data_IF_068604601468
#
_entry.id   IF_068604601468
#
_cell.length_a   1.000
_cell.length_b   1.000
_cell.length_c   1.000
_cell.angle_alpha   90.00
_cell.angle_beta   90.00
_cell.angle_gamma   90.00
#
_symmetry.space_group_name_H-M   'P 1'
#
loop_
_entity.id
_entity.type
_entity.pdbx_description
1 polymer ?
#
# COMPACT_ATOMS: atom_id res chain seq x y z
N UNK A 1 23.57 10.56 -21.45
CA UNK A 1 23.97 11.32 -20.35
C UNK A 1 23.05 11.16 -19.66
N UNK A 2 23.21 10.31 -17.90
CA UNK A 2 22.08 10.92 -16.91
C UNK A 2 22.00 12.15 -15.82
N UNK A 3 20.90 12.56 -15.95
CA UNK A 3 20.43 13.48 -15.80
C UNK A 3 19.33 13.52 -14.83
N UNK A 4 18.99 15.06 -13.85
CA UNK A 4 18.02 15.36 -13.34
C UNK A 4 17.42 16.48 -14.26
N UNK A 5 15.55 16.30 -13.90
CA UNK A 5 15.35 17.49 -14.43
C UNK A 5 14.28 17.96 -13.84
N UNK A 6 14.44 19.36 -13.39
CA UNK A 6 13.57 20.27 -12.53
C UNK A 6 12.85 20.99 -13.20
N UNK A 7 11.67 21.37 -12.56
CA UNK A 7 10.48 21.97 -13.20
C UNK A 7 9.95 22.29 -11.89
N UNK A 8 9.57 24.12 -11.34
CA UNK A 8 8.43 24.94 -10.76
C UNK A 8 7.07 25.09 -11.64
N UNK A 9 6.15 24.56 -11.22
CA UNK A 9 4.99 24.77 -11.96
C UNK A 9 4.08 26.25 -10.49
N UNK A 10 3.26 27.02 -11.00
CA UNK A 10 2.41 28.06 -10.24
C UNK A 10 1.18 27.45 -9.96
N UNK A 11 1.16 25.74 -10.26
CA UNK A 11 -0.35 25.35 -10.05
C UNK A 11 -0.01 24.21 -8.92
N UNK A 12 -0.94 23.20 -8.72
CA UNK A 12 -0.96 22.06 -8.34
C UNK A 12 -0.78 20.87 -9.68
N UNK A 13 -0.57 20.91 -10.77
CA UNK A 13 -0.69 20.26 -11.79
C UNK A 13 0.41 20.58 -12.69
N UNK A 14 0.72 19.67 -13.54
CA UNK A 14 1.35 19.11 -14.24
C UNK A 14 1.22 19.73 -15.81
N UNK A 15 -0.69 19.73 -16.20
CA UNK A 15 -1.10 20.94 -17.46
C UNK A 15 -0.80 21.95 -17.34
N UNK A 16 -0.06 23.06 -17.74
CA UNK A 16 -0.48 24.13 -17.63
C UNK A 16 0.95 24.45 -18.83
N UNK A 17 0.43 26.02 -19.07
CA UNK A 17 1.74 26.37 -20.17
C UNK A 17 2.76 27.07 -19.94
N UNK A 18 2.74 27.24 -18.65
CA UNK A 18 3.72 28.12 -18.12
C UNK A 18 4.30 27.70 -16.85
N UNK A 19 5.68 27.75 -16.38
CA UNK A 19 6.64 27.34 -15.60
C UNK A 19 7.38 28.56 -15.11
N UNK A 20 7.34 28.65 -13.49
CA UNK A 20 8.26 29.51 -12.64
C UNK A 20 9.50 29.73 -13.15
N UNK A 21 10.42 28.06 -13.04
CA UNK A 21 11.39 28.12 -13.20
C UNK A 21 11.90 26.83 -13.63
N UNK A 22 12.77 26.52 -14.39
CA UNK A 22 13.25 25.35 -14.92
C UNK A 22 14.68 25.14 -15.25
N UNK A 23 15.22 23.65 -14.67
CA UNK A 23 16.66 23.32 -14.71
C UNK A 23 17.11 21.93 -15.50
N UNK A 24 18.01 21.80 -16.28
CA UNK A 24 18.25 20.53 -16.14
C UNK A 24 20.03 20.07 -15.73
N UNK A 25 19.61 19.41 -14.87
CA UNK A 25 21.57 19.19 -14.12
C UNK A 25 21.96 17.88 -15.47
N UNK A 26 23.06 17.83 -15.23
CA UNK A 26 23.92 16.95 -16.20
C UNK A 26 25.21 17.11 -15.87
N UNK A 27 26.09 16.15 -15.34
CA UNK A 27 27.91 15.75 -15.70
C UNK A 27 28.22 14.85 -14.01
N UNK A 28 28.96 15.67 -12.83
CA UNK A 28 29.44 14.99 -12.07
C UNK A 28 28.28 14.80 -11.12
N UNK A 29 28.18 13.33 -10.48
CA UNK A 29 26.80 13.28 -9.44
C UNK A 29 27.27 14.73 -8.26
N UNK A 30 28.12 14.94 -7.63
CA UNK A 30 28.20 15.93 -6.68
C UNK A 30 27.51 17.60 -7.36
N UNK A 31 27.54 17.57 -8.77
CA UNK A 31 27.25 18.80 -9.51
C UNK A 31 25.99 18.97 -9.91
N UNK A 32 25.63 17.68 -10.04
CA UNK A 32 23.98 17.54 -10.01
C UNK A 32 23.54 17.56 -8.69
N UNK A 33 23.79 16.50 -7.80
CA UNK A 33 23.09 17.09 -6.36
C UNK A 33 23.28 18.70 -5.99
N UNK A 34 24.29 19.03 -6.23
CA UNK A 34 24.25 20.39 -5.33
C UNK A 34 23.14 21.44 -6.30
N UNK A 35 23.04 21.45 -7.74
CA UNK A 35 22.63 22.26 -8.67
C UNK A 35 20.93 21.99 -8.05
N UNK A 36 20.43 20.35 -8.46
CA UNK A 36 18.93 20.10 -7.73
C UNK A 36 18.79 20.42 -6.81
N UNK A 37 19.50 20.36 -5.31
CA UNK A 37 19.17 20.87 -3.90
C UNK A 37 18.77 22.35 -4.01
N UNK A 38 19.71 23.27 -5.12
CA UNK A 38 19.75 24.49 -5.10
C UNK A 38 18.64 24.97 -5.75
N UNK A 39 18.01 23.95 -6.81
CA UNK A 39 16.72 24.37 -7.04
C UNK A 39 15.45 24.35 -6.52
N UNK A 40 15.21 23.13 -5.94
CA UNK A 40 14.66 22.78 -4.36
C UNK A 40 14.61 23.93 -3.26
N UNK A 41 15.41 24.48 -2.92
CA UNK A 41 15.71 25.42 -1.79
C UNK A 41 15.62 26.87 -2.77
N UNK A 42 15.76 27.06 -3.70
CA UNK A 42 15.07 28.80 -4.37
C UNK A 42 13.99 28.65 -4.48
N UNK A 43 13.44 27.35 -4.43
CA UNK A 43 12.07 27.22 -5.02
C UNK A 43 11.03 26.38 -3.84
N UNK A 44 11.78 26.97 -2.49
CA UNK A 44 10.84 27.07 -1.44
C UNK A 44 10.35 28.13 -0.59
N UNK A 45 9.07 28.23 -0.24
CA UNK A 45 8.63 29.77 0.56
C UNK A 45 10.07 29.54 1.74
N UNK A 46 9.89 31.12 2.14
CA UNK A 46 10.83 31.83 3.48
C UNK A 46 9.76 32.27 4.71
N UNK A 47 9.62 31.18 5.50
CA UNK A 47 8.80 31.96 6.42
C UNK A 47 9.27 32.35 7.71
N UNK A 48 8.84 33.29 8.42
CA UNK A 48 8.86 33.79 9.36
C UNK A 48 9.55 33.08 10.77
N UNK A 49 8.38 32.15 10.56
CA UNK A 49 8.81 31.02 12.26
C UNK A 49 9.18 31.62 13.30
N UNK A 50 8.55 32.62 13.90
CA UNK A 50 8.54 33.37 15.11
C UNK A 50 9.77 34.49 15.03
N UNK A 51 10.31 34.46 14.26
CA UNK A 51 11.77 35.20 14.30
C UNK A 51 11.15 36.82 14.38
N UNK A 52 12.12 37.67 14.20
CA UNK A 52 11.73 39.11 14.11
C UNK A 52 11.67 39.82 12.57
N UNK A 53 11.24 40.89 12.65
CA UNK A 53 11.20 41.03 11.02
C UNK A 53 12.34 41.05 10.34
N UNK A 54 13.28 41.76 11.40
CA UNK A 54 14.76 41.96 10.90
C UNK A 54 15.16 40.60 10.26
N UNK A 55 15.00 39.38 10.94
CA UNK A 55 15.49 38.15 10.23
C UNK A 55 15.03 37.52 9.50
N UNK A 56 16.29 37.16 8.09
CA UNK A 56 16.40 36.41 7.37
C UNK A 56 14.73 34.95 7.79
N UNK A 57 14.09 34.93 6.49
CA UNK A 57 13.33 34.04 6.51
C UNK A 57 13.74 32.38 6.82
N UNK A 58 13.17 31.72 7.53
CA UNK A 58 13.67 30.08 7.27
C UNK A 58 12.91 29.62 6.47
N UNK A 59 13.28 28.45 5.67
CA UNK A 59 12.91 27.72 4.80
C UNK A 59 11.49 27.37 5.56
N UNK A 60 10.45 26.72 4.75
CA UNK A 60 9.45 25.84 4.98
C UNK A 60 9.48 24.56 5.59
N UNK A 61 10.19 24.01 4.55
CA UNK A 61 10.87 22.74 4.57
C UNK A 61 12.56 22.24 5.04
N UNK A 62 12.86 21.93 6.07
CA UNK A 62 14.37 21.86 6.16
C UNK A 62 15.30 21.11 5.07
N UNK A 63 16.10 21.92 4.82
CA UNK A 63 17.35 21.59 3.82
C UNK A 63 17.79 20.08 4.01
N UNK A 64 18.02 19.91 5.11
CA UNK A 64 17.81 17.79 5.32
C UNK A 64 17.06 17.34 4.52
N UNK A 65 15.62 17.27 5.02
CA UNK A 65 14.48 16.78 4.10
C UNK A 65 15.22 16.67 2.60
N UNK A 66 15.45 17.87 2.13
CA UNK A 66 15.88 17.09 0.49
C UNK A 66 17.39 17.26 -0.05
N UNK A 67 17.64 17.30 1.26
CA UNK A 67 19.40 16.15 1.34
C UNK A 67 19.29 14.63 1.07
N UNK A 68 18.40 14.15 2.26
CA UNK A 68 18.23 13.09 2.45
C UNK A 68 17.14 11.97 1.29
N UNK A 69 16.34 13.05 0.44
CA UNK A 69 15.47 12.25 -0.37
C UNK A 69 16.41 12.89 -1.98
N UNK A 70 17.09 13.51 -2.27
CA UNK A 70 18.24 13.35 -2.97
C UNK A 70 19.21 12.72 -3.21
N UNK A 71 19.61 12.43 -2.46
CA UNK A 71 21.05 11.20 -2.04
C UNK A 71 20.26 10.07 -1.75
N UNK A 72 18.81 9.40 -1.74
CA UNK A 72 18.17 8.33 -2.04
C UNK A 72 18.05 8.28 -3.10
N UNK A 73 17.70 9.23 -3.94
CA UNK A 73 17.24 9.18 -5.35
C UNK A 73 18.34 9.17 -6.40
N UNK A 74 19.65 9.37 -5.90
CA UNK A 74 20.44 8.94 -6.71
C UNK A 74 21.24 7.52 -6.18
N UNK A 75 21.50 7.80 -4.95
CA UNK A 75 21.98 6.26 -4.78
C UNK A 75 21.05 5.26 -5.33
N UNK A 76 19.89 4.89 -5.09
CA UNK A 76 19.23 3.73 -5.45
C UNK A 76 18.18 3.80 -7.10
N UNK A 77 18.88 4.70 -7.72
CA UNK A 77 17.88 4.87 -9.20
C UNK A 77 18.57 3.28 -10.15
N UNK A 78 17.27 3.62 -10.21
CA UNK A 78 16.99 2.29 -11.89
C UNK A 78 18.58 2.88 -12.63
N UNK A 79 20.05 2.50 -12.73
CA UNK A 79 20.95 2.98 -14.18
C UNK A 79 20.59 1.96 -15.16
N UNK A 80 20.10 0.92 -15.35
CA UNK A 80 19.74 0.31 -16.74
C UNK A 80 18.29 1.06 -17.49
N UNK A 81 17.74 2.11 -16.45
CA UNK A 81 16.83 2.84 -17.31
C UNK A 81 17.09 3.92 -18.27
N UNK A 82 17.40 4.12 -19.52
CA UNK A 82 17.16 5.10 -19.65
C UNK A 82 16.27 6.69 -19.33
N UNK A 83 16.00 6.82 -17.78
CA UNK A 83 15.03 8.11 -17.80
C UNK A 83 15.67 8.85 -16.95
N UNK A 84 15.26 9.98 -17.07
CA UNK A 84 15.99 11.14 -15.81
C UNK A 84 15.11 10.76 -14.44
N UNK A 85 16.00 11.40 -13.43
CA UNK A 85 15.03 11.70 -12.04
C UNK A 85 14.63 12.97 -12.61
N UNK A 86 13.19 12.97 -12.00
CA UNK A 86 12.19 14.18 -12.30
C UNK A 86 11.58 15.04 -10.93
N UNK A 87 12.29 16.08 -11.26
CA UNK A 87 11.96 17.04 -9.47
C UNK A 87 10.72 18.15 -10.14
N UNK A 88 9.50 17.75 -9.51
CA UNK A 88 8.81 19.17 -9.66
C UNK A 88 8.22 19.33 -8.47
N UNK A 89 8.12 20.90 -8.12
CA UNK A 89 7.71 21.98 -7.55
C UNK A 89 6.78 22.54 -7.63
N UNK A 90 5.04 22.70 -6.68
CA UNK A 90 4.36 22.51 -7.20
C UNK A 90 3.87 23.48 -5.81
N UNK A 91 2.88 24.40 -6.25
CA UNK A 91 2.27 25.45 -4.55
C UNK A 91 1.72 24.28 -3.35
N UNK A 92 1.42 23.35 -3.67
CA UNK A 92 0.71 22.02 -2.30
C UNK A 92 2.04 21.52 -1.73
N UNK A 93 3.28 21.20 -2.72
CA UNK A 93 3.79 19.51 -2.97
C UNK A 93 5.35 19.86 -3.58
N UNK A 94 6.28 19.19 -3.04
CA UNK A 94 7.67 18.79 -4.12
C UNK A 94 7.30 17.11 -4.25
N UNK A 95 7.44 16.97 -5.68
CA UNK A 95 7.07 15.93 -5.97
C UNK A 95 9.37 15.36 -5.99
N UNK A 96 9.76 14.20 -5.99
CA UNK A 96 11.03 13.18 -6.36
C UNK A 96 10.89 12.20 -7.14
N UNK A 97 10.70 12.30 -8.20
CA UNK A 97 10.48 11.09 -9.19
C UNK A 97 11.73 10.70 -9.46
N UNK A 98 12.29 9.04 -8.89
CA UNK A 98 13.06 8.26 -9.54
C UNK A 98 12.97 6.89 -10.51
N UNK A 99 13.93 6.78 -11.53
CA UNK A 99 13.25 5.30 -12.01
C UNK A 99 13.84 4.38 -11.50
N UNK A 100 12.77 3.50 -11.42
CA UNK A 100 13.16 1.98 -10.76
C UNK A 100 12.15 1.97 -9.45
N UNK A 101 11.88 0.64 -8.81
CA UNK A 101 10.78 0.11 -7.85
C UNK A 101 11.58 0.08 -6.68
N UNK A 102 10.83 -0.13 -5.87
CA UNK A 102 11.98 -0.59 -4.67
C UNK A 102 12.69 -2.22 -4.30
N UNK A 103 13.67 -2.77 -4.42
CA UNK A 103 14.35 -4.06 -4.74
C UNK A 103 14.08 -5.01 -3.94
N UNK A 104 13.64 -6.18 -4.52
CA UNK A 104 13.65 -7.85 -3.48
C UNK A 104 12.38 -7.31 -2.55
N UNK A 105 12.33 -7.94 -1.60
CA UNK A 105 10.80 -7.96 -0.51
C UNK A 105 10.94 -6.28 0.23
N UNK A 106 11.55 -5.33 -0.02
CA UNK A 106 11.79 -4.27 0.55
C UNK A 106 10.08 -3.25 0.05
N UNK A 107 9.73 -2.90 1.30
CA UNK A 107 8.34 -2.03 1.19
C UNK A 107 8.27 -0.35 1.64
N UNK A 108 7.55 -0.19 1.67
CA UNK A 108 7.02 1.28 1.89
C UNK A 108 7.54 1.59 3.46
N UNK A 109 6.50 0.79 3.94
CA UNK A 109 6.35 0.63 5.35
C UNK A 109 8.42 -0.02 5.47
N UNK A 110 9.03 -0.74 5.22
CA UNK A 110 10.30 -1.11 5.82
C UNK A 110 11.78 -0.15 5.47
N UNK A 111 11.12 0.27 4.60
CA UNK A 111 12.26 1.70 4.12
C UNK A 111 11.66 2.79 5.85
N UNK A 112 10.78 3.06 6.02
CA UNK A 112 10.50 4.16 6.78
C UNK A 112 10.87 3.55 8.71
N UNK A 113 10.78 2.34 8.35
CA UNK A 113 11.63 1.49 9.47
C UNK A 113 12.83 1.30 9.25
N UNK A 114 14.10 1.57 8.54
CA UNK A 114 15.08 2.29 8.26
C UNK A 114 15.52 1.08 7.70
N UNK A 115 14.88 0.10 7.08
CA UNK A 115 15.56 -0.89 6.31
C UNK A 115 16.17 -0.74 5.03
N UNK A 116 17.14 -0.88 4.72
CA UNK A 116 17.88 -0.52 3.57
C UNK A 116 18.65 -1.71 2.49
N UNK A 117 18.09 -1.68 1.20
CA UNK A 117 18.96 -2.58 0.39
C UNK A 117 19.42 -1.77 -0.72
N UNK A 118 20.99 -1.74 -1.02
CA UNK A 118 21.94 -1.21 -1.63
C UNK A 118 21.62 -1.38 -3.08
N UNK A 119 21.31 -0.78 -4.13
CA UNK A 119 21.30 -1.45 -5.47
C UNK A 119 22.70 -1.65 -5.88
N UNK A 120 23.26 -0.83 -6.24
CA UNK A 120 24.62 -0.94 -6.31
C UNK A 120 25.69 -0.22 -5.25
N UNK A 121 26.61 -1.15 -4.82
CA UNK A 121 27.02 -1.53 -3.90
C UNK A 121 28.28 -0.61 -3.85
N UNK A 122 29.12 -0.52 -5.05
CA UNK A 122 30.11 0.24 -5.63
C UNK A 122 29.68 1.79 -5.83
N UNK A 123 28.63 2.35 -6.12
CA UNK A 123 28.34 3.29 -6.29
C UNK A 123 28.44 4.31 -4.27
N UNK A 124 27.60 3.18 -4.22
CA UNK A 124 27.60 3.57 -2.24
C UNK A 124 28.70 3.89 -1.54
N UNK A 125 29.70 3.04 -2.13
CA UNK A 125 31.16 3.06 -1.42
C UNK A 125 31.87 4.47 -1.76
N UNK A 126 31.58 4.99 -3.07
CA UNK A 126 32.18 6.12 -3.44
C UNK A 126 31.76 7.58 -2.87
N UNK A 127 30.30 7.17 -2.38
CA UNK A 127 29.18 8.01 -1.89
C UNK A 127 29.52 8.18 -0.28
N UNK A 128 29.75 6.66 0.15
CA UNK A 128 30.14 6.93 1.90
C UNK A 128 31.67 7.45 2.04
N UNK A 129 32.42 7.42 0.97
CA UNK A 129 33.92 8.26 1.31
C UNK A 129 33.62 9.91 1.20
N UNK A 130 32.31 10.43 1.09
CA UNK A 130 32.33 11.36 0.99
C UNK A 130 31.70 12.57 -0.17
N UNK A 131 31.56 11.94 -1.31
CA UNK A 131 31.09 12.40 -2.38
C UNK A 131 29.60 13.18 -2.41
N UNK A 132 28.45 12.43 -0.94
CA UNK A 132 27.50 13.55 -1.21
C UNK A 132 27.33 13.37 0.50
N UNK A 133 26.56 14.00 0.96
CA UNK A 133 26.38 13.95 2.97
C UNK A 133 25.28 12.38 3.01
N UNK A 134 26.27 11.34 2.96
CA UNK A 134 25.77 10.19 3.36
C UNK A 134 26.61 9.61 4.08
N UNK A 135 25.97 9.06 5.18
CA UNK A 135 26.94 7.86 6.30
C UNK A 135 26.38 6.17 6.19
N UNK A 136 25.66 5.58 5.29
CA UNK A 136 25.16 4.60 4.94
C UNK A 136 24.54 3.86 5.84
N UNK A 137 24.07 4.47 6.92
CA UNK A 137 23.27 4.06 8.27
C UNK A 137 22.03 3.52 8.16
N UNK A 138 21.59 3.96 6.62
CA UNK A 138 19.86 3.28 6.54
C UNK A 138 18.80 4.37 6.93
N UNK A 139 19.46 5.44 8.06
CA UNK A 139 19.13 6.52 8.70
C UNK A 139 18.32 7.87 7.87
N UNK A 140 18.34 7.83 6.63
CA UNK A 140 17.87 8.84 5.99
C UNK A 140 16.63 9.65 5.97
N UNK A 141 16.11 8.16 5.19
CA UNK A 141 14.55 8.41 5.56
C UNK A 141 13.60 8.62 7.02
N UNK A 142 14.13 8.04 7.83
CA UNK A 142 13.49 8.69 9.18
C UNK A 142 14.14 10.27 9.35
N UNK A 143 15.17 10.53 9.66
CA UNK A 143 15.33 12.13 9.47
C UNK A 143 14.69 12.66 8.73
N UNK A 144 14.43 12.10 7.41
CA UNK A 144 13.78 12.76 6.55
C UNK A 144 12.13 13.31 7.19
N UNK A 145 11.80 11.80 7.88
CA UNK A 145 10.15 12.24 8.47
C UNK A 145 10.24 12.59 9.46
N UNK A 146 11.49 12.34 10.29
CA UNK A 146 11.64 13.43 11.88
C UNK A 146 11.62 14.88 11.55
N UNK A 147 12.28 15.33 10.66
CA UNK A 147 12.52 16.40 10.54
C UNK A 147 11.14 16.98 9.38
N UNK A 148 10.58 16.47 8.59
CA UNK A 148 9.16 16.29 8.37
C UNK A 148 8.04 15.38 7.90
N UNK A 149 7.24 15.35 8.72
CA UNK A 149 5.99 14.17 8.66
C UNK A 149 5.19 14.14 7.36
N UNK A 150 5.11 15.21 7.08
CA UNK A 150 4.17 15.28 6.08
C UNK A 150 4.63 14.69 4.28
N UNK A 151 5.41 12.84 4.37
CA UNK A 151 6.17 13.03 2.66
C UNK A 151 5.24 11.28 3.11
N UNK A 152 4.51 11.69 1.50
CA UNK A 152 4.14 10.12 0.98
C UNK A 152 5.20 9.81 0.05
N UNK A 153 5.15 8.57 0.16
CA UNK A 153 6.37 7.57 -0.49
C UNK A 153 5.63 6.33 -1.30
N UNK A 154 5.46 6.57 -2.47
CA UNK A 154 4.67 5.58 -4.03
C UNK A 154 5.29 4.92 -4.90
N UNK A 155 5.24 3.84 -4.47
CA UNK A 155 5.89 2.81 -5.55
C UNK A 155 5.13 2.05 -6.52
N UNK A 156 5.27 2.25 -7.71
CA UNK A 156 4.72 1.65 -9.07
C UNK A 156 5.52 0.69 -9.92
N UNK A 157 5.24 0.09 -9.49
CA UNK A 157 5.83 -1.31 -10.42
C UNK A 157 5.85 -1.46 -11.90
N UNK A 158 4.53 -1.08 -12.54
CA UNK A 158 4.23 -1.32 -14.07
C UNK A 158 4.76 0.01 -14.79
N UNK A 159 4.70 1.36 -14.23
CA UNK A 159 5.92 2.19 -14.40
C UNK A 159 7.02 1.92 -14.53
N UNK A 160 7.77 1.26 -13.36
CA UNK A 160 9.19 1.22 -13.10
C UNK A 160 9.21 2.89 -12.51
N UNK A 161 8.66 2.80 -11.12
CA UNK A 161 8.85 4.44 -10.80
C UNK A 161 8.27 4.42 -9.07
N UNK A 162 9.66 5.28 -9.03
CA UNK A 162 9.51 5.40 -7.35
C UNK A 162 9.06 7.12 -7.38
N UNK A 163 8.32 7.25 -6.13
CA UNK A 163 7.98 8.72 -6.28
C UNK A 163 7.84 9.03 -4.82
N UNK A 164 8.40 9.96 -4.39
CA UNK A 164 8.00 10.54 -2.87
C UNK A 164 7.69 12.24 -2.59
N UNK A 165 6.72 12.31 -2.55
CA UNK A 165 5.98 13.61 -2.37
C UNK A 165 5.93 13.91 -0.83
N UNK A 166 6.73 15.32 -0.84
CA UNK A 166 6.91 16.38 0.32
C UNK A 166 5.65 17.05 0.71
N UNK A 167 4.66 17.38 1.21
CA UNK A 167 3.80 18.03 1.20
C UNK A 167 3.91 19.39 1.95
N UNK A 168 3.51 20.77 1.62
CA UNK A 168 3.59 21.75 2.00
C UNK A 168 2.66 22.56 2.57
N UNK A 169 3.03 23.02 4.10
CA UNK A 169 1.47 23.13 5.10
C UNK A 169 1.01 24.15 4.17
N UNK A 170 -0.45 24.36 4.71
CA UNK A 170 -1.17 25.78 4.11
C UNK A 170 -0.41 26.70 5.11
N UNK A 171 -0.38 28.16 4.35
CA UNK A 171 -0.18 29.24 4.98
C UNK A 171 -0.76 29.67 6.30
N UNK A 172 -1.80 28.74 6.45
CA UNK A 172 -3.25 29.13 7.83
C UNK A 172 -3.15 28.42 8.74
N UNK A 173 -1.91 27.63 8.93
CA UNK A 173 -1.33 26.59 10.13
C UNK A 173 -0.11 27.04 10.78
N UNK A 174 0.23 27.95 11.13
CA UNK A 174 1.06 28.46 11.91
C UNK A 174 0.97 29.97 13.28
N UNK A 175 0.05 28.89 13.59
CA UNK A 175 0.03 29.57 15.31
C UNK A 175 -0.84 28.09 16.36
N UNK A 176 0.50 27.76 16.78
CA UNK A 176 0.05 26.90 17.99
C UNK A 176 1.29 26.00 18.67
N UNK A 177 2.36 27.13 19.17
CA UNK A 177 3.64 26.16 19.32
C UNK A 177 3.30 26.97 20.96
N UNK A 178 3.33 25.57 21.90
CA UNK A 178 3.48 26.30 23.66
C UNK A 178 4.14 27.02 24.18
N UNK A 179 4.31 27.90 24.71
CA UNK A 179 5.90 28.36 25.59
C UNK A 179 6.10 27.33 25.97
N UNK A 180 7.35 26.78 25.42
CA UNK A 180 8.26 26.12 26.82
C UNK A 180 9.02 27.24 28.05
N UNK A 181 8.87 26.58 29.12
CA UNK A 181 9.48 27.33 30.30
C UNK A 181 11.10 27.81 30.36
N UNK A 182 11.12 28.80 30.17
CA UNK A 182 12.55 29.22 30.59
C UNK A 182 12.79 29.39 31.81
N UNK A 183 13.79 28.09 32.13
CA UNK A 183 14.34 27.99 33.87
C UNK A 183 15.34 29.39 34.25
N UNK A 184 14.58 30.32 34.96
CA UNK A 184 15.22 31.23 35.91
C UNK A 184 14.84 31.11 37.01
N UNK A 185 15.69 30.92 38.53
CA UNK A 185 15.09 31.57 39.48
C UNK A 185 16.27 32.70 40.33
N UNK A 186 15.68 33.11 40.73
CA UNK A 186 15.57 32.91 42.29
C UNK A 186 14.37 33.47 43.33
N UNK A 187 14.37 32.62 44.36
CA UNK A 187 14.19 32.95 46.16
C UNK A 187 12.74 33.85 46.33
N UNK A 188 12.14 33.94 47.48
CA UNK A 188 11.66 33.93 48.51
C UNK A 188 10.68 34.57 48.48
N UNK A 189 9.49 34.16 49.86
CA UNK A 189 8.95 34.43 51.12
C UNK A 189 6.95 34.58 50.61
N UNK A 190 6.52 33.37 51.26
CA UNK A 190 5.18 33.51 51.76
C UNK A 190 4.08 33.92 51.57
N UNK A 191 3.21 33.31 52.42
CA UNK A 191 1.48 33.41 52.70
C UNK A 191 0.81 33.03 51.55
N UNK A 192 -0.07 32.19 51.78
CA UNK A 192 -1.21 32.28 52.64
C UNK A 192 -2.73 32.92 51.77
N UNK A 193 -3.78 31.78 51.95
CA UNK A 193 -4.66 30.92 52.13
C UNK A 193 -5.73 30.51 51.40
N UNK A 194 -6.36 28.86 51.89
CA UNK A 194 -7.91 29.22 50.97
C UNK A 194 -8.78 29.17 49.73
N UNK A 195 -9.59 29.13 49.17
CA UNK A 195 -10.47 27.78 49.19
C UNK A 195 -10.94 27.66 47.74
N UNK A 196 -11.46 26.85 47.42
CA UNK A 196 -12.19 25.46 48.14
C UNK A 196 -12.13 23.97 47.04
N UNK A 197 -12.76 22.79 47.37
CA UNK A 197 -12.61 21.91 46.71
C UNK A 197 -14.06 21.84 45.14
N UNK A 198 -13.75 21.35 44.07
CA UNK A 198 -14.44 20.17 43.61
C UNK A 198 -13.78 19.63 42.43
N UNK A 199 -13.27 18.33 42.45
CA UNK A 199 -13.44 17.10 40.65
C UNK A 199 -15.06 17.04 40.69
N UNK A 200 -15.56 16.96 39.00
CA UNK A 200 -15.48 15.48 39.02
C UNK A 200 -14.63 14.70 37.60
N UNK A 201 -14.48 13.41 37.91
CA UNK A 201 -13.91 12.68 36.70
C UNK A 201 -15.58 12.42 35.59
N UNK A 202 -15.93 12.84 34.83
CA UNK A 202 -16.41 11.79 33.95
C UNK A 202 -16.46 11.27 32.71
N UNK A 203 -15.91 10.43 32.05
CA UNK A 203 -16.02 10.53 30.32
C UNK A 203 -17.78 10.56 30.08
N UNK A 204 -18.19 11.54 29.04
CA UNK A 204 -19.24 11.43 28.25
C UNK A 204 -19.08 11.15 26.63
N UNK A 205 -19.72 10.33 26.33
CA UNK A 205 -19.49 9.72 24.75
C UNK A 205 -20.55 10.67 24.14
N UNK A 206 -20.55 11.55 23.19
CA UNK A 206 -21.32 12.17 22.26
C UNK A 206 -22.31 11.14 21.14
N UNK A 207 -23.85 11.58 21.15
CA UNK A 207 -24.41 10.56 20.29
C UNK A 207 -24.09 10.70 18.82
N UNK A 208 -23.39 11.38 18.33
CA UNK A 208 -23.35 11.77 16.68
C UNK A 208 -22.31 10.45 16.04
N UNK A 209 -21.55 10.18 17.19
CA UNK A 209 -20.60 9.45 16.19
C UNK A 209 -21.19 7.77 15.76
N UNK A 210 -21.92 7.28 16.38
CA UNK A 210 -22.67 5.95 16.53
C UNK A 210 -23.46 6.65 14.94
N UNK A 211 -24.64 7.27 15.26
CA UNK A 211 -25.47 7.51 13.67
C UNK A 211 -24.49 7.16 12.78
N UNK A 212 -23.01 7.58 12.72
CA UNK A 212 -22.20 8.69 11.70
C UNK A 212 -21.81 6.64 11.04
N UNK A 213 -21.51 5.86 11.61
CA UNK A 213 -20.68 4.37 12.01
C UNK A 213 -21.98 3.67 11.58
N UNK A 214 -22.73 3.77 11.59
CA UNK A 214 -24.27 3.02 11.27
C UNK A 214 -24.33 3.04 10.07
N UNK A 215 -24.37 4.17 9.77
CA UNK A 215 -24.90 4.42 8.23
C UNK A 215 -23.35 4.03 7.28
N UNK A 216 -22.65 4.02 7.85
CA UNK A 216 -21.35 3.25 7.07
C UNK A 216 -21.16 1.73 7.14
N UNK A 217 -21.70 1.07 7.76
CA UNK A 217 -22.40 0.13 7.75
C UNK A 217 -23.70 -0.57 7.01
N UNK A 218 -23.99 0.20 6.75
CA UNK A 218 -25.20 -0.04 6.20
C UNK A 218 -25.04 -0.07 4.51
N UNK A 219 -24.44 1.39 4.13
CA UNK A 219 -23.57 1.07 2.91
C UNK A 219 -22.56 0.49 2.35
N UNK A 220 -21.98 -0.55 3.04
CA UNK A 220 -21.40 -1.51 2.99
C UNK A 220 -21.48 -2.76 2.87
N UNK A 221 -23.00 -3.14 3.43
CA UNK A 221 -24.18 -4.21 3.21
C UNK A 221 -24.69 -4.09 1.82
N UNK A 222 -24.44 -2.39 1.40
CA UNK A 222 -25.99 -2.31 0.10
C UNK A 222 -24.92 -2.33 -0.96
N UNK A 223 -23.26 -2.01 -0.91
CA UNK A 223 -22.49 -2.42 -1.74
C UNK A 223 -21.05 -2.47 -1.07
N UNK A 224 -20.92 -3.85 -0.87
CA UNK A 224 -19.09 -3.92 -0.56
C UNK A 224 -18.41 -3.60 -1.13
N UNK A 225 -18.34 -3.24 -2.84
CA UNK A 225 -17.39 -2.35 -3.27
C UNK A 225 -17.01 -1.13 -3.10
N UNK A 226 -17.75 -0.27 -2.24
CA UNK A 226 -18.17 1.04 -2.30
C UNK A 226 -16.82 1.85 -1.82
N UNK A 227 -16.62 2.74 -2.46
CA UNK A 227 -15.29 3.59 -2.40
C UNK A 227 -15.57 4.73 -1.56
N UNK A 228 -13.95 5.09 -0.19
CA UNK A 228 -14.25 6.24 0.50
C UNK A 228 -14.68 7.49 0.23
N UNK A 229 -14.81 7.97 -1.27
CA UNK A 229 -15.38 8.86 -1.67
C UNK A 229 -16.79 8.92 -2.05
N UNK A 230 -17.03 7.74 -2.15
CA UNK A 230 -18.70 7.23 -2.47
C UNK A 230 -19.35 7.57 -0.67
N UNK A 231 -19.01 6.82 -0.27
CA UNK A 231 -19.06 6.63 1.35
C UNK A 231 -19.05 8.58 2.31
N UNK A 232 -18.22 9.23 1.10
CA UNK A 232 -18.11 10.29 1.80
C UNK A 232 -19.27 11.45 1.09
N UNK A 233 -19.44 11.52 -0.41
CA UNK A 233 -20.69 11.98 -1.05
C UNK A 233 -21.90 11.70 -0.01
N UNK A 234 -22.48 10.12 -0.04
CA UNK A 234 -23.45 9.69 0.56
C UNK A 234 -23.96 10.13 1.57
N UNK A 235 -22.62 9.73 2.71
CA UNK A 235 -23.00 10.74 4.16
C UNK A 235 -22.97 12.15 4.31
N UNK A 236 -22.12 12.52 3.36
CA UNK A 236 -21.95 14.19 3.64
C UNK A 236 -20.69 14.64 4.83
N UNK A 237 -20.16 13.46 4.82
CA UNK A 237 -19.07 13.62 5.93
C UNK A 237 -17.67 13.52 4.99
N UNK A 238 -16.66 14.56 5.58
CA UNK A 238 -15.66 14.72 4.50
C UNK A 238 -14.68 13.10 4.80
N UNK A 239 -13.69 12.95 3.77
CA UNK A 239 -12.98 11.85 3.98
C UNK A 239 -12.17 11.75 4.59
N UNK A 240 -11.46 12.46 5.26
CA UNK A 240 -10.86 12.19 6.70
C UNK A 240 -11.73 11.37 7.79
N UNK A 241 -13.03 11.93 8.42
CA UNK A 241 -13.88 11.25 8.96
C UNK A 241 -14.37 10.03 8.20
N UNK A 242 -14.77 9.35 7.24
CA UNK A 242 -14.97 8.59 7.00
C UNK A 242 -14.05 7.84 7.24
N UNK A 243 -12.25 7.83 6.99
CA UNK A 243 -11.49 7.18 7.35
C UNK A 243 -11.53 6.32 8.70
N UNK A 244 -11.71 8.16 9.52
CA UNK A 244 -11.40 7.81 11.39
C UNK A 244 -12.31 6.95 11.35
N UNK A 245 -13.70 6.59 11.07
CA UNK A 245 -14.82 6.17 11.46
C UNK A 245 -14.49 4.26 11.18
N UNK A 246 -14.48 4.16 9.58
CA UNK A 246 -13.82 3.11 9.24
C UNK A 246 -12.60 2.22 9.94
N UNK A 247 -11.27 3.28 10.63
CA UNK A 247 -10.67 2.78 11.45
C UNK A 247 -10.93 2.24 12.64
N UNK A 248 -11.87 3.20 13.40
CA UNK A 248 -12.74 2.44 14.54
C UNK A 248 -13.41 1.21 14.35
N UNK A 249 -14.05 0.79 13.38
CA UNK A 249 -14.60 -0.46 12.85
C UNK A 249 -14.00 -1.11 12.57
N UNK A 250 -13.20 -1.43 11.93
CA UNK A 250 -11.86 -2.35 11.63
C UNK A 250 -11.37 -2.19 13.33
N UNK A 251 -10.59 -1.64 14.24
CA UNK A 251 -9.93 -1.92 15.83
C UNK A 251 -11.42 -2.78 16.33
N UNK A 252 -12.23 -2.26 16.24
CA UNK A 252 -13.31 -2.80 16.45
C UNK A 252 -13.65 -4.97 16.21
N UNK A 253 -12.95 -4.77 15.06
CA UNK A 253 -13.16 -5.86 14.27
C UNK A 253 -14.69 -6.32 13.30
N UNK A 254 -15.18 -5.06 13.31
CA UNK A 254 -16.57 -5.58 12.64
C UNK A 254 -16.48 -5.20 10.95
N UNK A 255 -15.40 -4.73 10.22
CA UNK A 255 -15.03 -4.41 9.15
C UNK A 255 -14.03 -4.89 8.60
N UNK A 256 -13.33 -5.29 7.56
CA UNK A 256 -12.01 -5.31 6.59
C UNK A 256 -12.66 -5.77 5.23
N UNK A 257 -11.18 -4.92 4.70
CA UNK A 257 -11.44 -4.63 3.15
C UNK A 257 -10.24 -5.70 2.60
N UNK A 258 -10.24 -6.07 1.62
CA UNK A 258 -10.12 -7.66 0.87
C UNK A 258 -10.30 -6.89 -0.71
N UNK A 259 -8.57 -6.71 -0.84
CA UNK A 259 -8.41 -6.20 -2.26
C UNK A 259 -7.88 -4.77 -2.76
N UNK A 260 -7.59 -4.75 -3.66
CA UNK A 260 -7.09 -3.53 -3.98
C UNK A 260 -7.54 -2.00 -3.56
N UNK A 261 -7.12 -0.71 -3.49
CA UNK A 261 -7.58 0.47 -3.21
C UNK A 261 -8.99 0.92 -4.09
N UNK A 262 -8.77 0.34 -5.12
CA UNK A 262 -9.43 0.66 -6.44
C UNK A 262 -10.11 -0.80 -7.11
N UNK A 263 -11.08 -1.79 -6.36
CA UNK A 263 -12.00 -3.01 -6.99
C UNK A 263 -11.66 -3.76 -5.84
N UNK A 264 -11.32 -3.74 -4.29
CA UNK A 264 -11.37 -4.26 -3.23
C UNK A 264 -12.97 -4.09 -3.07
N UNK A 265 -12.91 -5.39 -1.79
CA UNK A 265 -14.70 -5.25 -1.26
C UNK A 265 -14.43 -4.90 0.15
N UNK A 266 -15.55 -4.76 0.70
CA UNK A 266 -15.42 -5.12 2.01
C UNK A 266 -16.32 -5.68 2.68
N UNK A 267 -16.39 -6.33 3.75
CA UNK A 267 -16.67 -8.03 4.63
C UNK A 267 -16.81 -7.07 6.01
N UNK A 268 -18.13 -7.66 6.46
CA UNK A 268 -18.74 -7.35 7.82
C UNK A 268 -19.04 -8.31 8.63
N UNK A 269 -18.13 -8.30 9.61
CA UNK A 269 -18.48 -8.88 10.66
C UNK A 269 -19.71 -8.66 11.42
N UNK A 270 -20.87 -9.86 11.31
CA UNK A 270 -21.90 -9.68 12.78
C UNK A 270 -21.28 -10.08 14.25
N UNK A 271 -21.33 -9.39 14.96
CA UNK A 271 -21.31 -9.39 16.59
C UNK A 271 -22.63 -9.98 16.84
N UNK A 272 -22.73 -11.62 17.03
CA UNK A 272 -23.11 -12.13 17.49
C UNK A 272 -23.08 -12.47 18.80
N UNK A 273 -23.52 -11.83 20.05
CA UNK A 273 -23.27 -12.57 21.18
C UNK A 273 -23.41 -13.44 21.75
N UNK A 274 -22.55 -14.02 22.53
CA UNK A 274 -22.20 -15.97 23.40
C UNK A 274 -23.58 -16.10 23.66
N UNK A 275 -23.85 -17.41 23.63
CA UNK A 275 -24.80 -18.04 24.58
C UNK A 275 -25.81 -18.14 24.35
N UNK A 276 -26.49 -19.62 23.71
CA UNK A 276 -27.62 -19.70 24.51
C UNK A 276 -27.57 -21.27 24.00
N UNK A 277 -27.55 -22.38 25.05
CA UNK A 277 -27.24 -23.89 24.51
C UNK A 277 -28.82 -24.27 23.58
N UNK A 278 -28.15 -25.61 22.65
CA UNK A 278 -29.04 -26.66 22.12
C UNK A 278 -29.98 -26.35 21.69
N UNK A 279 -29.93 -26.69 20.59
CA UNK A 279 -30.11 -27.86 19.51
C UNK A 279 -29.37 -28.20 18.30
N UNK A 280 -29.83 -29.32 17.89
CA UNK A 280 -28.89 -29.89 16.71
C UNK A 280 -29.44 -29.82 15.10
N UNK A 281 -28.47 -29.88 14.26
CA UNK A 281 -27.78 -31.20 13.65
C UNK A 281 -26.50 -30.76 13.11
N UNK A 282 -25.79 -31.94 13.44
CA UNK A 282 -25.80 -32.95 12.91
C UNK A 282 -25.79 -32.80 11.64
N UNK A 283 -25.09 -32.56 10.14
CA UNK A 283 -24.01 -33.81 10.04
C UNK A 283 -22.45 -33.04 9.89
N UNK A 284 -21.40 -34.33 10.83
CA UNK A 284 -20.53 -34.40 10.63
C UNK A 284 -20.23 -36.04 10.16
N UNK A 285 -19.14 -36.34 9.55
CA UNK A 285 -18.27 -37.44 8.65
C UNK A 285 -16.88 -37.31 9.18
N UNK A 286 -16.35 -37.96 9.74
CA UNK A 286 -14.80 -38.19 9.62
C UNK A 286 -14.65 -39.62 9.80
N UNK A 287 -13.48 -40.03 9.04
CA UNK A 287 -12.48 -40.76 9.47
C UNK A 287 -10.84 -40.86 8.00
N UNK A 288 -9.85 -40.75 8.80
CA UNK A 288 -9.29 -40.91 9.06
C UNK A 288 -8.07 -42.57 8.16
N UNK A 289 -6.87 -42.09 7.80
CA UNK A 289 -5.62 -43.02 7.43
C UNK A 289 -5.83 -44.68 7.43
N UNK A 290 -4.62 -44.72 6.46
CA UNK A 290 -3.48 -45.97 6.96
C UNK A 290 -2.04 -45.32 5.61
N UNK A 291 -1.00 -45.67 6.48
CA UNK A 291 0.22 -45.84 6.22
C UNK A 291 0.62 -46.77 5.14
N UNK A 292 1.83 -46.18 4.40
CA UNK A 292 3.42 -46.59 4.29
C UNK A 292 4.22 -45.75 3.60
N UNK A 293 5.60 -46.17 4.43
CA UNK A 293 6.40 -45.17 3.35
C UNK A 293 7.02 -46.62 2.47
N UNK A 294 7.92 -45.61 1.60
CA UNK A 294 9.13 -46.33 1.10
C UNK A 294 9.93 -45.42 0.19
N UNK A 295 11.07 -45.73 0.12
CA UNK A 295 12.22 -44.66 -0.87
C UNK A 295 12.66 -45.33 -1.89
N UNK A 296 12.42 -44.78 -2.88
CA UNK A 296 13.78 -44.71 -3.65
C UNK A 296 14.65 -44.15 -5.30
N UNK A 297 15.37 -43.72 -5.77
CA UNK A 297 16.04 -42.75 -6.38
C UNK A 297 15.43 -42.67 -8.03
N UNK A 298 16.00 -42.14 -8.78
CA UNK A 298 16.54 -42.14 -10.14
C UNK A 298 15.15 -41.53 -11.22
N UNK A 299 15.74 -41.31 -12.78
CA UNK A 299 15.17 -40.63 -13.83
C UNK A 299 15.98 -41.39 -15.08
N UNK A 300 15.70 -41.55 -15.94
CA UNK A 300 14.38 -40.23 -16.82
C UNK A 300 13.74 -40.73 -17.97
N UNK A 301 13.14 -40.05 -18.77
CA UNK A 301 12.23 -40.15 -20.38
C UNK A 301 11.39 -40.77 -20.68
N UNK A 302 10.52 -39.54 -21.21
CA UNK A 302 9.82 -39.85 -22.39
C UNK A 302 8.62 -40.55 -23.19
N UNK A 303 6.98 -40.16 -22.72
CA UNK A 303 6.00 -39.82 -23.62
C UNK A 303 5.41 -41.59 -24.37
N UNK A 304 4.17 -41.43 -23.59
CA UNK A 304 2.92 -41.50 -24.67
C UNK A 304 1.43 -41.75 -23.91
N UNK A 305 0.48 -41.03 -24.39
CA UNK A 305 -0.66 -40.62 -23.86
C UNK A 305 -1.64 -41.96 -23.71
N UNK A 306 -1.91 -41.96 -22.29
CA UNK A 306 -3.25 -42.72 -21.73
C UNK A 306 -3.72 -42.35 -20.39
N UNK A 307 -4.38 -42.99 -19.61
CA UNK A 307 -5.61 -42.43 -18.72
C UNK A 307 -4.89 -41.74 -17.15
N UNK A 308 -4.45 -41.33 -17.08
CA UNK A 308 -3.36 -40.58 -15.98
C UNK A 308 -3.61 -39.42 -15.77
N UNK A 309 -3.97 -38.10 -17.25
CA UNK A 309 -4.13 -37.04 -17.23
C UNK A 309 -5.48 -36.65 -16.61
N UNK A 310 -6.37 -37.19 -16.60
CA UNK A 310 -7.45 -37.11 -15.75
C UNK A 310 -7.41 -37.24 -14.19
N UNK A 311 -7.10 -38.19 -13.61
CA UNK A 311 -6.46 -38.58 -12.22
C UNK A 311 -5.56 -37.23 -12.18
N UNK A 312 -4.51 -36.71 -12.77
CA UNK A 312 -3.82 -35.56 -12.34
C UNK A 312 -4.50 -34.63 -12.26
N UNK A 313 -5.93 -33.94 -13.26
CA UNK A 313 -6.49 -32.98 -13.11
C UNK A 313 -7.55 -33.25 -12.14
N UNK A 314 -7.80 -34.38 -11.39
CA UNK A 314 -9.04 -34.35 -9.89
C UNK A 314 -7.71 -34.46 -9.32
N UNK A 315 -6.79 -34.61 -9.00
CA UNK A 315 -5.99 -33.84 -7.83
C UNK A 315 -5.88 -33.18 -7.60
N UNK A 316 -5.70 -31.92 -9.06
CA UNK A 316 -5.35 -30.26 -8.54
C UNK A 316 -6.73 -29.66 -8.01
N UNK A 317 -7.92 -30.39 -8.42
CA UNK A 317 -8.89 -30.05 -8.01
C UNK A 317 -9.23 -30.05 -6.52
N UNK A 318 -8.97 -31.35 -6.15
CA UNK A 318 -8.55 -31.51 -4.86
C UNK A 318 -8.06 -30.55 -3.93
N UNK A 319 -6.70 -30.53 -4.79
CA UNK A 319 -5.83 -29.35 -3.76
C UNK A 319 -6.12 -28.38 -3.82
N UNK A 320 -6.77 -27.83 -4.74
CA UNK A 320 -7.44 -25.96 -4.72
C UNK A 320 -8.66 -26.27 -3.81
N UNK A 321 -9.13 -26.94 -3.22
CA UNK A 321 -10.39 -27.51 -2.59
C UNK A 321 -10.02 -27.05 -1.29
N UNK A 322 -8.89 -27.61 -1.22
CA UNK A 322 -8.36 -27.99 0.56
C UNK A 322 -7.47 -27.04 1.00
N UNK A 323 -6.77 -25.93 -0.26
CA UNK A 323 -5.70 -24.79 -0.32
C UNK A 323 -6.57 -24.09 -1.27
N UNK A 324 -7.31 -22.71 -1.54
CA UNK A 324 -7.29 -22.37 -2.40
C UNK A 324 -6.43 -21.48 -2.96
N UNK A 325 -5.30 -20.99 -1.75
CA UNK A 325 -4.36 -20.37 -2.48
C UNK A 325 -3.10 -20.98 -2.82
N UNK A 326 -3.14 -22.27 -3.02
CA UNK A 326 -2.04 -23.18 -3.32
C UNK A 326 -1.09 -22.92 -4.49
N UNK A 327 0.37 -22.71 -4.87
CA UNK A 327 0.58 -22.30 -5.72
C UNK A 327 0.99 -23.50 -6.94
N UNK A 328 1.57 -23.39 -7.50
CA UNK A 328 1.98 -24.04 -8.88
C UNK A 328 3.35 -24.84 -8.28
N UNK A 329 4.04 -24.48 -8.07
CA UNK A 329 5.35 -25.03 -7.32
C UNK A 329 5.17 -26.07 -6.08
N UNK A 330 3.82 -25.94 -5.38
CA UNK A 330 2.83 -26.63 -4.27
C UNK A 330 2.46 -28.03 -4.72
N UNK A 331 1.70 -27.46 -5.95
CA UNK A 331 1.11 -28.29 -6.29
C UNK A 331 1.66 -29.48 -7.33
N UNK A 332 2.84 -28.94 -7.98
CA UNK A 332 4.13 -29.46 -8.50
C UNK A 332 4.82 -30.76 -7.11
N UNK A 333 4.96 -30.43 -6.30
CA UNK A 333 5.77 -31.28 -5.00
C UNK A 333 4.38 -32.20 -4.69
N UNK A 334 3.54 -31.93 -4.24
CA UNK A 334 2.34 -32.68 -3.75
C UNK A 334 2.12 -33.62 -4.74
N UNK A 335 1.74 -33.47 -6.20
CA UNK A 335 1.56 -34.50 -7.27
C UNK A 335 2.42 -35.22 -7.48
N UNK A 336 3.84 -35.18 -7.39
CA UNK A 336 5.21 -35.59 -8.16
C UNK A 336 5.02 -35.00 -9.86
N UNK A 337 4.37 -34.54 -10.41
CA UNK A 337 4.70 -33.74 -11.89
C UNK A 337 5.34 -32.14 -11.26
N UNK A 338 5.84 -32.44 -12.70
CA UNK A 338 6.81 -30.92 -12.98
C UNK A 338 5.70 -30.02 -13.43
N UNK A 339 6.64 -28.65 -13.23
CA UNK A 339 5.49 -27.65 -13.48
C UNK A 339 5.11 -27.20 -14.68
N UNK A 340 5.62 -27.80 -15.36
CA UNK A 340 5.47 -27.52 -16.59
C UNK A 340 3.61 -28.49 -17.07
N UNK A 341 3.96 -29.27 -16.55
CA UNK A 341 2.58 -30.75 -17.03
C UNK A 341 1.43 -29.51 -15.56
N UNK A 342 1.73 -29.20 -14.00
CA UNK A 342 0.94 -28.82 -13.68
C UNK A 342 -0.27 -27.97 -14.41
N UNK A 343 1.13 -26.58 -15.08
CA UNK A 343 0.48 -25.85 -16.24
C UNK A 343 -0.42 -25.95 -17.08
N UNK A 344 -0.22 -27.00 -17.72
CA UNK A 344 -0.70 -28.13 -18.63
C UNK A 344 -2.09 -27.93 -18.37
N UNK A 345 -2.33 -28.58 -17.38
CA UNK A 345 -3.45 -29.16 -16.60
C UNK A 345 -4.67 -27.98 -16.40
N UNK A 346 -3.94 -27.11 -15.69
CA UNK A 346 -4.76 -25.53 -15.33
C UNK A 346 -5.14 -24.72 -16.30
N UNK A 347 -4.14 -24.77 -17.66
CA UNK A 347 -4.51 -24.27 -18.65
C UNK A 347 -6.24 -24.94 -19.17
N UNK A 348 -6.14 -26.32 -19.55
CA UNK A 348 -7.25 -27.33 -19.59
C UNK A 348 -8.45 -26.58 -18.59
N UNK A 349 -8.43 -26.79 -17.31
CA UNK A 349 -9.02 -26.68 -16.65
C UNK A 349 -9.93 -25.38 -16.37
N UNK A 350 -9.14 -24.68 -16.94
CA UNK A 350 -9.68 -23.01 -17.29
C UNK A 350 -10.17 -22.70 -18.49
N UNK A 351 -9.68 -23.78 -19.60
CA UNK A 351 -10.38 -24.03 -20.89
C UNK A 351 -11.89 -24.54 -20.76
N UNK A 352 -11.89 -25.58 -19.46
CA UNK A 352 -13.46 -26.13 -18.99
C UNK A 352 -14.48 -24.94 -18.60
N UNK A 353 -13.91 -23.87 -18.12
CA UNK A 353 -14.08 -22.90 -17.30
C UNK A 353 -14.56 -23.42 -15.79
N UNK A 354 -14.19 -24.31 -15.42
CA UNK A 354 -14.10 -25.11 -14.12
C UNK A 354 -12.75 -24.47 -13.08
N UNK A 355 -12.05 -23.58 -13.32
CA UNK A 355 -11.50 -23.32 -11.88
C UNK A 355 -11.08 -21.56 -12.75
N UNK A 356 -10.66 -20.51 -11.62
CA UNK A 356 -10.54 -19.86 -12.38
C UNK A 356 -9.30 -19.03 -11.03
N UNK A 357 -8.59 -18.12 -11.49
CA UNK A 357 -7.27 -17.09 -10.32
C UNK A 357 -7.47 -15.65 -10.36
N UNK A 358 -7.89 -15.94 -8.96
CA UNK A 358 -8.18 -14.50 -8.65
C UNK A 358 -7.06 -13.76 -8.10
N UNK A 359 -6.68 -12.60 -8.21
CA UNK A 359 -5.44 -12.42 -7.67
C UNK A 359 -4.17 -12.56 -8.20
N UNK A 360 -2.95 -11.60 -7.71
CA UNK A 360 -1.58 -11.65 -8.18
C UNK A 360 -0.95 -13.41 -8.16
N UNK A 361 -0.19 -13.36 -8.75
CA UNK A 361 0.77 -14.89 -9.00
C UNK A 361 1.25 -15.35 -7.82
N UNK A 362 1.87 -14.96 -6.88
CA UNK A 362 2.00 -14.50 -5.58
C UNK A 362 0.69 -13.75 -4.66
N UNK A 363 -0.11 -14.86 -4.07
CA UNK A 363 -0.85 -14.33 -2.84
C UNK A 363 -2.62 -13.77 -3.32
N UNK A 364 -2.53 -14.35 -4.77
CA UNK A 364 -4.00 -14.65 -5.28
C UNK A 364 -4.43 -16.39 -4.91
N UNK A 365 -5.68 -16.33 -4.83
CA UNK A 365 -6.90 -18.02 -4.71
C UNK A 365 -7.28 -18.58 -6.21
N UNK A 366 -7.88 -19.49 -5.93
CA UNK A 366 -7.99 -20.41 -7.07
C UNK A 366 -9.60 -20.28 -6.72
N UNK A 367 -10.30 -20.00 -7.58
CA UNK A 367 -11.89 -20.81 -7.40
C UNK A 367 -12.30 -21.73 -8.32
N UNK A 368 -13.17 -22.49 -7.64
CA UNK A 368 -13.54 -23.57 -8.06
C UNK A 368 -15.22 -23.41 -8.79
N UNK A 369 -15.38 -23.69 -10.33
CA UNK A 369 -16.99 -23.46 -10.38
C UNK A 369 -17.19 -25.09 -10.54
N UNK A 370 -18.22 -25.45 -9.30
CA UNK A 370 -18.93 -26.72 -9.75
C UNK A 370 -19.45 -26.64 -10.88
N UNK A 371 -19.18 -27.84 -12.53
CA UNK A 371 -19.96 -27.85 -13.08
C UNK A 371 -21.05 -28.57 -12.87
N UNK A 372 -22.17 -27.81 -13.66
CA UNK A 372 -23.12 -28.03 -13.37
C UNK A 372 -23.48 -29.03 -14.51
N UNK A 373 -23.13 -30.21 -14.07
CA UNK A 373 -24.24 -31.88 -14.87
C UNK A 373 -24.89 -31.65 -14.11
N UNK A 374 -26.47 -30.54 -14.83
CA UNK A 374 -27.36 -31.52 -14.79
C UNK A 374 -27.51 -31.65 -16.71
N UNK A 375 -27.85 -32.84 -17.18
CA UNK A 375 -27.54 -33.80 -18.08
C UNK A 375 -29.13 -32.82 -19.12
N UNK A 376 -28.48 -31.96 -19.78
CA UNK A 376 -29.98 -31.60 -21.15
C UNK A 376 -30.39 -32.79 -21.41
N UNK A 377 -31.44 -34.06 -21.06
CA UNK A 377 -32.13 -34.78 -21.38
C UNK A 377 -33.06 -34.26 -22.47
N UNK A 378 -32.79 -34.70 -23.44
CA UNK A 378 -33.31 -34.24 -24.84
C UNK A 378 -35.04 -34.42 -24.33
N UNK A 379 -35.92 -33.39 -24.13
CA UNK A 379 -37.29 -33.81 -24.88
C UNK A 379 -37.63 -33.27 -25.94
N UNK A 380 -37.50 -33.84 -27.09
CA UNK A 380 -37.95 -34.03 -28.44
C UNK A 380 -39.50 -34.16 -28.58
N UNK A 381 -40.64 -33.09 -28.57
CA UNK A 381 -41.73 -33.08 -28.94
C UNK A 381 -41.56 -31.97 -29.92
N UNK A 382 -42.72 -32.52 -31.20
CA UNK A 382 -43.07 -31.09 -32.11
C UNK A 382 -44.30 -30.52 -31.79
N UNK A 383 -44.55 -29.01 -32.23
CA UNK A 383 -45.66 -28.63 -32.96
C UNK A 383 -45.06 -27.29 -32.04
N UNK A 384 -44.64 -26.78 -33.55
CA UNK A 384 -45.43 -25.96 -34.65
C UNK A 384 -46.16 -24.84 -34.59
N UNK A 385 -46.47 -23.73 -34.41
CA UNK A 385 -47.00 -22.96 -35.98
C UNK A 385 -46.52 -21.82 -35.16
N UNK A 386 -46.76 -20.71 -36.58
CA UNK A 386 -46.63 -19.59 -36.94
C UNK A 386 -47.75 -18.28 -36.42
N UNK A 387 -47.37 -17.16 -36.18
CA UNK A 387 -47.44 -16.37 -35.78
C UNK A 387 -48.62 -15.48 -37.21
N UNK A 388 -50.01 -14.79 -36.66
CA UNK A 388 -50.89 -14.31 -37.36
C UNK A 388 -51.44 -14.54 -38.91
N UNK A 389 -53.04 -14.21 -39.07
CA UNK A 389 -53.84 -13.13 -38.77
C UNK A 389 -55.05 -13.63 -38.00
#
# INVERSE_FOLDING_TARGET
VFTVKAVSYPSTTIAVENYIDSEDFAGPMEEIFRGALSFITRNLRKIQAGQSINSLGKMEISKVVFEELLVNALIHRDYFVNAPIRIFCFTDRIEIISPGHLPNNLTIEKIKAGNSNIRNPILASFISKGLLPYRGLGSGIKRALEAWPDIDFIEDREGCLFTVKVHRKSSSQTVKSSPQTVKNSPDLEKSSSQTVKSSPQTAKNSPDLEKSSQKILALMRDNPEITIDEMSKQIGIGIRGIKKQINNLKNKKLIERFGPNKGGYWRIFSSSTKEQKGKKSDEIYQFQSKSSRQSIESSPQTAKNSPDLEKSSQKILALMRDNPEITIDEMSKQIGIGIRGIKKQINNLKNKKLIERFGPNKGGYWKIFASSTKEKKVEKSDEIYQFQK
#
